data_IF_165487397581
#
_entry.id   IF_165487397581
#
_cell.length_a   1.000
_cell.length_b   1.000
_cell.length_c   1.000
_cell.angle_alpha   90.00
_cell.angle_beta   90.00
_cell.angle_gamma   90.00
#
_symmetry.space_group_name_H-M   'P 1'
#
loop_
_entity.id
_entity.type
_entity.pdbx_description
1 polymer ?
#
# COMPACT_ATOMS: atom_id res chain seq x y z
N UNK A 1 -11.61 -8.00 -14.73
CA UNK A 1 -11.02 -7.27 -14.05
C UNK A 1 -10.23 -7.30 -13.24
N UNK A 2 -9.24 -7.55 -12.89
CA UNK A 2 -8.52 -7.75 -11.38
C UNK A 2 -7.80 -6.09 -10.26
N UNK A 3 -8.35 -6.22 -9.43
CA UNK A 3 -7.99 -5.05 -8.85
C UNK A 3 -7.24 -6.27 -7.97
N UNK A 4 -6.10 -5.31 -7.42
CA UNK A 4 -5.37 -5.76 -5.92
C UNK A 4 -4.52 -4.22 -5.23
N UNK A 5 -4.81 -4.35 -4.32
CA UNK A 5 -3.71 -3.56 -3.17
C UNK A 5 -2.86 -3.81 -2.74
N UNK A 6 -1.74 -2.91 -2.92
CA UNK A 6 -0.36 -3.07 -2.69
C UNK A 6 -0.11 -2.52 -1.66
N UNK A 7 0.52 -2.65 -0.46
CA UNK A 7 0.97 -1.81 0.30
C UNK A 7 2.68 -1.83 0.48
N UNK A 8 3.42 -0.45 0.47
CA UNK A 8 4.98 -0.37 0.61
C UNK A 8 5.12 0.04 1.73
N UNK A 9 6.12 -0.32 2.68
CA UNK A 9 6.67 -0.13 3.87
C UNK A 9 7.64 -0.17 4.06
N UNK A 10 8.02 0.05 5.19
CA UNK A 10 9.38 -0.36 5.63
C UNK A 10 9.85 -0.60 7.25
N UNK A 11 10.67 -1.39 7.40
CA UNK A 11 10.83 -1.51 9.14
C UNK A 11 11.62 -0.08 9.81
N UNK A 12 12.17 0.28 9.03
CA UNK A 12 12.44 1.89 9.82
C UNK A 12 10.89 2.94 10.07
N UNK A 13 10.02 2.84 9.32
CA UNK A 13 9.08 3.50 8.77
C UNK A 13 8.15 3.51 10.22
N UNK A 14 8.19 4.64 10.96
CA UNK A 14 7.59 4.97 11.96
C UNK A 14 6.29 5.11 11.60
N UNK A 15 6.25 5.78 10.76
CA UNK A 15 4.42 5.74 10.79
C UNK A 15 3.19 4.32 9.76
N UNK A 16 4.57 3.86 9.58
CA UNK A 16 3.71 1.87 8.91
C UNK A 16 3.99 1.47 10.23
N UNK A 17 4.48 1.44 11.60
CA UNK A 17 4.24 0.74 12.15
C UNK A 17 2.72 0.83 12.95
N UNK A 18 2.24 2.31 12.72
CA UNK A 18 0.71 2.75 13.15
C UNK A 18 0.03 1.93 12.05
N UNK A 19 0.03 1.97 11.12
CA UNK A 19 -0.91 1.99 9.98
C UNK A 19 -0.64 0.69 9.79
N UNK A 20 -0.01 -0.60 9.68
CA UNK A 20 0.35 -1.75 9.28
C UNK A 20 -0.60 -2.19 9.87
N UNK A 21 -0.82 -2.39 11.51
CA UNK A 21 -1.83 -3.23 12.00
C UNK A 21 -2.95 -3.10 11.62
N UNK A 22 -3.59 -1.67 11.56
CA UNK A 22 -4.83 -1.46 11.42
C UNK A 22 -5.13 -1.93 10.24
N UNK A 23 -4.26 -2.09 9.25
CA UNK A 23 -5.14 -2.22 7.70
C UNK A 23 -5.26 -4.42 8.03
N UNK A 24 -3.90 -4.86 8.89
CA UNK A 24 -3.87 -6.19 8.88
C UNK A 24 -5.28 -6.45 9.57
N UNK A 25 -5.60 -5.84 10.71
CA UNK A 25 -7.09 -6.27 11.77
C UNK A 25 -7.98 -5.90 10.61
N UNK A 26 -8.07 -5.30 9.39
CA UNK A 26 -9.45 -4.67 9.32
C UNK A 26 -9.88 -5.81 7.85
N UNK A 27 -8.93 -6.92 7.37
CA UNK A 27 -9.30 -8.01 7.26
C UNK A 27 -9.20 -7.60 5.21
N UNK A 28 -8.68 -6.53 4.73
CA UNK A 28 -8.76 -6.19 3.45
C UNK A 28 -7.92 -6.91 2.88
N UNK A 29 -8.33 -7.36 1.57
CA UNK A 29 -7.16 -7.95 0.93
C UNK A 29 -5.80 -7.36 0.24
N UNK A 30 -5.10 -7.03 0.81
CA UNK A 30 -3.69 -6.26 0.96
C UNK A 30 -2.50 -7.46 0.84
N UNK A 31 -1.33 -6.55 -0.18
CA UNK A 31 -0.44 -7.38 -0.42
C UNK A 31 0.32 -6.43 0.48
N UNK A 32 1.25 -6.71 1.01
CA UNK A 32 2.39 -6.22 1.91
C UNK A 32 4.19 -6.46 1.36
N UNK A 33 4.36 -5.37 1.10
CA UNK A 33 5.96 -5.30 0.13
C UNK A 33 6.54 -4.35 1.35
N UNK A 34 7.96 -4.87 1.67
CA UNK A 34 8.69 -4.08 2.52
C UNK A 34 9.62 -3.54 0.70
N UNK A 35 9.33 -2.65 1.22
CA UNK A 35 10.56 -1.43 -0.42
C UNK A 35 12.08 -1.97 -0.22
N UNK A 36 12.86 -1.84 0.89
CA UNK A 36 14.14 -2.53 1.10
C UNK A 36 14.60 -4.28 0.88
N UNK A 37 13.28 -5.46 0.68
CA UNK A 37 13.63 -6.26 0.28
C UNK A 37 13.22 -6.25 -0.88
N UNK A 38 12.12 -5.74 -1.90
CA UNK A 38 11.38 -6.00 -3.03
C UNK A 38 11.59 -4.33 -3.82
N UNK A 39 13.21 -3.82 -3.85
CA UNK A 39 13.43 -2.75 -4.37
C UNK A 39 12.48 -2.77 -6.26
N UNK A 40 12.40 -3.33 -6.56
CA UNK A 40 12.16 -3.74 -8.16
C UNK A 40 10.66 -3.42 -7.86
N UNK A 41 10.02 -3.76 -7.06
CA UNK A 41 8.24 -3.67 -7.27
C UNK A 41 8.39 -2.16 -6.79
N UNK A 42 9.35 -1.61 -5.91
CA UNK A 42 8.86 -0.25 -5.34
C UNK A 42 9.30 0.57 -6.70
N UNK A 43 10.55 0.40 -7.75
CA UNK A 43 10.54 0.94 -8.66
C UNK A 43 9.77 0.74 -9.50
N UNK A 44 9.39 -0.74 -9.81
CA UNK A 44 8.06 -0.10 -10.70
C UNK A 44 6.64 0.58 -10.51
N UNK A 45 7.06 0.44 -9.36
CA UNK A 45 5.18 1.76 -9.05
C UNK A 45 5.73 3.01 -8.65
N UNK A 46 7.02 3.26 -8.87
CA UNK A 46 7.53 4.89 -8.67
C UNK A 46 7.27 4.93 -7.06
N UNK A 47 7.67 4.40 -6.06
CA UNK A 47 7.48 4.12 -4.92
C UNK A 47 8.39 5.31 -3.96
N UNK A 48 8.23 6.16 -3.65
CA UNK A 48 9.54 7.23 -2.88
C UNK A 48 9.39 7.88 -1.80
N UNK A 49 7.83 7.25 -1.36
CA UNK A 49 7.55 7.29 0.13
C UNK A 49 6.82 6.69 0.67
N UNK A 50 7.23 6.00 1.96
CA UNK A 50 6.28 5.22 3.01
C UNK A 50 5.93 5.81 4.07
N UNK A 51 4.93 5.32 4.75
CA UNK A 51 3.88 4.20 4.13
C UNK A 51 2.70 4.58 2.60
N UNK A 52 3.14 3.74 1.60
CA UNK A 52 2.17 3.99 0.08
C UNK A 52 1.05 2.78 0.17
N UNK A 53 -0.26 2.90 -0.55
CA UNK A 53 -0.94 2.01 -1.06
C UNK A 53 -1.03 2.26 -2.60
N UNK A 54 -1.10 1.24 -2.97
CA UNK A 54 -1.75 1.28 -4.18
C UNK A 54 -2.88 0.40 -5.09
N UNK A 55 -3.30 1.18 -5.61
CA UNK A 55 -4.83 0.07 -6.36
C UNK A 55 -4.09 0.06 -8.03
N UNK A 56 -3.72 -1.37 -7.75
CA UNK A 56 -3.35 -1.92 -8.90
C UNK A 56 -4.56 -2.19 -9.45
N UNK A 57 -4.81 -2.41 -10.88
CA UNK A 57 -6.36 -2.31 -12.00
C UNK A 57 -5.28 -3.46 -13.20
N UNK A 58 -5.62 -4.61 -13.69
CA UNK A 58 -4.97 -5.40 -14.36
C UNK A 58 -3.63 -5.18 -14.50
N UNK A 59 -2.82 -5.07 -14.01
CA UNK A 59 -1.39 -4.81 -13.73
C UNK A 59 -0.59 -3.33 -13.63
N UNK A 60 -1.73 -2.07 -13.70
CA UNK A 60 -1.36 -0.82 -13.99
C UNK A 60 -1.72 -0.32 -12.51
N UNK A 61 -0.87 0.50 -11.91
CA UNK A 61 -1.35 1.50 -10.96
C UNK A 61 -2.26 2.61 -11.17
N UNK A 62 -3.54 2.22 -10.74
CA UNK A 62 -4.51 3.39 -10.87
C UNK A 62 -4.53 4.32 -9.82
N UNK A 63 -4.57 4.22 -8.69
CA UNK A 63 -4.54 5.52 -7.69
C UNK A 63 -3.51 4.81 -6.67
N UNK A 64 -3.27 5.97 -5.70
CA UNK A 64 -2.63 5.57 -4.74
C UNK A 64 -2.59 6.39 -3.28
N UNK A 65 -2.64 6.19 -2.47
CA UNK A 65 -2.55 7.06 -0.88
C UNK A 65 -1.12 6.90 0.21
N UNK A 66 -0.94 7.81 0.13
CA UNK A 66 0.55 7.98 0.55
C UNK A 66 0.48 8.91 2.25
N UNK A 67 1.04 7.82 3.25
CA UNK A 67 1.41 9.04 4.64
C UNK A 67 -0.20 9.02 5.33
N UNK A 68 -0.43 10.08 5.76
CA UNK A 68 -1.40 10.47 6.70
C UNK A 68 -2.43 10.26 5.94
N UNK A 69 -2.81 10.22 4.71
CA UNK A 69 -3.70 9.74 3.50
C UNK A 69 -4.52 8.19 4.02
N UNK A 70 -3.62 7.19 4.02
CA UNK A 70 -3.82 6.33 4.32
C UNK A 70 -4.45 5.45 5.66
N UNK A 71 -5.93 5.41 5.68
CA UNK A 71 -7.11 4.90 6.89
C UNK A 71 -7.86 4.17 5.84
N UNK A 72 -7.75 2.95 6.80
CA UNK A 72 -9.26 2.19 6.71
C UNK A 72 -10.03 2.22 5.38
N UNK A 73 -11.08 3.09 6.17
CA UNK A 73 -12.28 3.93 5.42
C UNK A 73 -11.68 4.31 3.62
N UNK A 74 -10.32 5.05 3.95
CA UNK A 74 -9.62 5.48 2.94
C UNK A 74 -9.43 3.95 1.64
N UNK A 75 -8.57 3.06 2.35
CA UNK A 75 -8.03 1.76 1.66
C UNK A 75 -9.74 1.43 1.06
N UNK A 76 -10.69 1.31 1.91
CA UNK A 76 -11.84 0.35 1.20
C UNK A 76 -12.23 1.41 0.41
N UNK A 77 -12.48 2.10 0.03
CA UNK A 77 -12.96 3.48 -0.85
C UNK A 77 -12.52 3.06 -2.30
N UNK A 78 -10.81 2.86 -2.61
CA UNK A 78 -10.22 2.78 -3.13
C UNK A 78 -10.53 1.42 -3.79
N UNK A 79 -11.33 0.04 -3.26
CA UNK A 79 -12.03 -0.57 -3.86
C UNK A 79 -12.99 -0.66 -4.77
N UNK A 80 -14.20 0.05 -4.46
CA UNK A 80 -15.40 0.74 -4.94
C UNK A 80 -15.19 0.90 -6.09
#
# INVERSE_FOLDING_TARGET
MKKELIYFGAEWCGPCKAIKPQLQASGLPIKYVDVDASTEMASYYGIRNVPTIVLVNDGEASSKLVGSAITVAAVKQMLN
#
